data_IF_175319589444
#
_entry.id   IF_175319589444
#
_cell.length_a   1.000
_cell.length_b   1.000
_cell.length_c   1.000
_cell.angle_alpha   90.00
_cell.angle_beta   90.00
_cell.angle_gamma   90.00
#
_symmetry.space_group_name_H-M   'P 1'
#
loop_
_entity.id
_entity.type
_entity.pdbx_description
1 polymer ?
#
# COMPACT_ATOMS: atom_id res chain seq x y z
N UNK A 1 -35.79 36.20 -38.95
CA UNK A 1 -34.43 34.92 -38.95
C UNK A 1 -34.36 34.83 -37.29
N UNK A 2 -34.74 33.68 -36.84
CA UNK A 2 -34.53 33.61 -35.33
C UNK A 2 -33.54 33.16 -35.26
N UNK A 3 -32.60 33.55 -34.32
CA UNK A 3 -31.28 33.28 -33.63
C UNK A 3 -31.44 31.79 -32.65
N UNK A 4 -31.12 30.24 -33.03
CA UNK A 4 -31.21 29.21 -31.97
C UNK A 4 -29.89 29.48 -31.20
N UNK A 5 -30.27 30.06 -30.39
CA UNK A 5 -28.80 29.84 -29.25
C UNK A 5 -28.91 28.29 -28.54
N UNK A 6 -27.54 27.86 -29.14
CA UNK A 6 -27.32 26.26 -28.92
C UNK A 6 -26.69 26.06 -27.45
N UNK A 7 -27.35 25.99 -26.08
CA UNK A 7 -27.05 26.26 -24.73
C UNK A 7 -26.26 24.65 -25.14
N UNK A 8 -24.57 24.71 -25.26
CA UNK A 8 -23.70 23.66 -24.46
C UNK A 8 -23.78 23.02 -23.40
N UNK A 9 -24.43 22.66 -22.76
CA UNK A 9 -24.77 21.28 -21.20
C UNK A 9 -23.28 20.68 -21.41
N UNK A 10 -22.07 21.33 -21.17
CA UNK A 10 -21.58 20.14 -20.80
C UNK A 10 -21.62 19.53 -19.13
N UNK A 11 -21.67 18.26 -19.14
CA UNK A 11 -22.22 17.64 -18.33
C UNK A 11 -20.69 17.35 -17.86
N UNK A 12 -20.29 17.59 -16.55
CA UNK A 12 -18.51 17.46 -16.05
C UNK A 12 -19.42 15.37 -15.66
N UNK A 13 -19.06 14.48 -16.25
CA UNK A 13 -19.34 13.71 -15.21
C UNK A 13 -17.92 13.54 -14.29
N UNK A 14 -18.18 13.84 -13.09
CA UNK A 14 -17.03 14.00 -12.03
C UNK A 14 -17.08 12.40 -12.17
N UNK A 15 -15.56 12.31 -12.34
CA UNK A 15 -14.95 11.52 -12.82
C UNK A 15 -15.08 10.28 -11.65
N UNK A 16 -15.40 9.47 -11.32
CA UNK A 16 -15.51 8.80 -9.47
C UNK A 16 -14.26 8.16 -9.10
N UNK A 17 -13.14 9.14 -8.80
CA UNK A 17 -11.94 8.41 -8.37
C UNK A 17 -12.35 7.66 -7.23
N UNK A 18 -10.98 6.70 -7.69
CA UNK A 18 -11.20 5.62 -6.62
C UNK A 18 -10.80 6.11 -5.01
N UNK A 19 -10.77 5.09 -4.08
CA UNK A 19 -10.67 5.16 -2.34
C UNK A 19 -9.29 5.16 -2.42
N UNK A 20 -8.49 5.02 -1.20
CA UNK A 20 -7.68 4.29 -0.74
C UNK A 20 -8.14 3.73 0.60
N UNK A 21 -7.59 2.87 0.63
CA UNK A 21 -8.20 1.51 1.81
C UNK A 21 -6.56 1.10 2.49
N UNK A 22 -5.83 1.83 3.63
CA UNK A 22 -4.62 1.63 4.31
C UNK A 22 -4.86 0.75 5.54
N UNK A 23 -4.28 -0.40 5.24
CA UNK A 23 -4.07 -1.36 6.60
C UNK A 23 -2.80 -1.45 7.16
N UNK A 24 -3.02 -1.42 8.53
CA UNK A 24 -1.54 -1.30 9.45
C UNK A 24 -1.43 -2.03 10.33
N UNK A 25 -0.94 -2.83 10.74
CA UNK A 25 -0.94 -3.89 12.06
C UNK A 25 0.19 -3.97 12.63
N UNK A 26 0.61 -4.68 13.82
CA UNK A 26 2.03 -5.32 14.13
C UNK A 26 1.94 -6.76 13.62
N UNK A 27 2.72 -7.33 12.81
CA UNK A 27 3.81 -8.24 12.78
C UNK A 27 2.70 -9.83 13.20
N UNK A 28 2.03 -10.53 12.40
CA UNK A 28 1.37 -11.68 12.85
C UNK A 28 -0.15 -11.40 13.34
N UNK A 29 -0.53 -9.91 13.50
CA UNK A 29 -2.06 -9.50 13.52
C UNK A 29 -2.85 -10.50 12.66
N UNK A 30 -2.62 -10.90 11.67
CA UNK A 30 -3.39 -11.51 10.53
C UNK A 30 -4.52 -10.32 9.10
N UNK A 31 -3.06 -9.13 9.33
CA UNK A 31 -3.18 -8.30 8.19
C UNK A 31 -3.72 -9.25 6.41
N UNK A 32 -2.69 -9.64 6.34
CA UNK A 32 -2.42 -9.61 4.95
C UNK A 32 -3.73 -11.08 4.74
N UNK A 33 -3.86 -11.71 5.54
CA UNK A 33 -5.54 -12.63 5.58
C UNK A 33 -6.35 -12.27 5.27
N UNK A 34 -6.63 -10.64 5.89
CA UNK A 34 -7.97 -9.93 5.45
C UNK A 34 -7.69 -9.50 4.25
N UNK A 35 -6.73 -8.31 3.91
CA UNK A 35 -6.57 -8.30 2.87
C UNK A 35 -6.86 -9.05 1.69
N UNK A 36 -6.36 -10.43 1.69
CA UNK A 36 -6.16 -11.41 0.97
C UNK A 36 -7.94 -12.01 0.59
N UNK A 37 -8.62 -12.05 1.35
CA UNK A 37 -10.05 -12.22 1.44
C UNK A 37 -10.58 -11.26 0.43
N UNK A 38 -10.66 -9.58 1.53
CA UNK A 38 -11.27 -8.76 0.54
C UNK A 38 -10.97 -8.40 -1.09
N UNK A 39 -9.76 -9.14 -1.42
CA UNK A 39 -9.54 -8.97 -2.82
C UNK A 39 -10.11 -9.89 -3.72
N UNK A 40 -10.79 -10.66 -2.83
CA UNK A 40 -11.44 -11.76 -3.95
C UNK A 40 -13.06 -11.32 -3.63
N UNK A 41 -13.25 -10.26 -3.00
CA UNK A 41 -14.51 -9.52 -3.04
C UNK A 41 -14.98 -8.48 -3.98
N UNK A 42 -16.31 -8.65 -4.78
CA UNK A 42 -16.67 -7.87 -5.99
C UNK A 42 -16.37 -6.32 -4.78
N UNK A 43 -15.75 -5.79 -4.37
CA UNK A 43 -15.53 -4.37 -4.35
C UNK A 43 -14.27 -3.94 -5.65
N UNK A 44 -13.91 -3.70 -5.86
CA UNK A 44 -13.39 -3.24 -7.24
C UNK A 44 -12.19 -2.91 -6.53
N UNK A 45 -11.53 -3.75 -5.70
CA UNK A 45 -10.35 -3.55 -4.80
C UNK A 45 -9.27 -3.63 -5.69
N UNK A 46 -8.04 -2.87 -6.13
CA UNK A 46 -6.67 -3.67 -6.02
C UNK A 46 -5.41 -2.97 -4.85
N UNK A 47 -4.47 -4.16 -5.04
CA UNK A 47 -3.57 -4.31 -3.86
C UNK A 47 -2.30 -3.22 -4.54
N UNK A 48 -2.11 -2.48 -4.01
CA UNK A 48 -0.65 -1.10 -3.92
C UNK A 48 0.31 -2.39 -4.33
N UNK A 49 1.42 -2.39 -5.41
CA UNK A 49 2.71 -3.38 -5.64
C UNK A 49 3.61 -1.88 -5.15
N UNK A 50 4.18 -2.32 -3.91
CA UNK A 50 5.25 -1.43 -3.46
C UNK A 50 6.63 -1.75 -4.90
N UNK A 51 7.55 -1.10 -4.34
CA UNK A 51 9.00 -0.71 -5.07
C UNK A 51 9.88 -1.47 -3.87
N UNK A 52 10.79 -1.97 -5.03
CA UNK A 52 11.91 -2.57 -3.40
C UNK A 52 13.24 -2.21 -4.45
N UNK A 53 14.52 -1.98 -3.80
CA UNK A 53 15.97 -1.59 -4.43
C UNK A 53 16.66 -3.36 -4.29
N UNK A 54 15.85 -4.24 -3.47
CA UNK A 54 16.23 -5.89 -3.48
C UNK A 54 16.00 -6.34 -4.39
N UNK A 55 17.30 -7.37 -4.99
CA UNK A 55 16.80 -8.27 -5.93
C UNK A 55 15.50 -9.28 -5.60
N UNK A 56 15.15 -9.68 -6.84
CA UNK A 56 13.97 -10.52 -6.55
C UNK A 56 14.24 -11.99 -5.72
N UNK A 57 13.25 -12.56 -5.01
CA UNK A 57 13.84 -13.81 -4.54
C UNK A 57 12.66 -15.13 -5.06
N UNK A 58 13.82 -15.97 -5.69
CA UNK A 58 13.36 -17.51 -5.93
C UNK A 58 12.31 -16.92 -7.45
N UNK A 59 11.09 -17.16 -7.52
CA UNK A 59 10.13 -16.80 -8.79
C UNK A 59 9.23 -15.20 -8.59
N UNK A 60 9.88 -14.18 -7.58
CA UNK A 60 9.26 -13.22 -7.36
C UNK A 60 9.43 -12.45 -9.35
N UNK A 61 8.11 -11.43 -9.52
CA UNK A 61 8.33 -11.07 -10.60
C UNK A 61 8.24 -9.53 -10.57
N UNK A 62 9.12 -8.84 -11.08
CA UNK A 62 8.56 -7.05 -11.52
C UNK A 62 7.18 -6.74 -12.11
N UNK A 63 6.25 -6.20 -11.43
CA UNK A 63 4.78 -5.54 -11.64
C UNK A 63 4.02 -6.43 -11.01
N UNK A 64 4.73 -8.16 -10.17
CA UNK A 64 3.89 -8.80 -9.25
C UNK A 64 3.78 -8.54 -7.94
N UNK A 65 4.60 -8.94 -7.10
CA UNK A 65 5.26 -8.61 -6.15
C UNK A 65 5.76 -7.88 -5.83
N UNK A 66 6.81 -6.99 -6.52
CA UNK A 66 7.33 -5.54 -6.08
C UNK A 66 7.65 -4.89 -7.64
N UNK A 67 7.82 -4.01 -7.53
CA UNK A 67 8.57 -2.75 -8.39
C UNK A 67 10.13 -3.01 -8.18
N UNK A 68 10.63 -4.14 -8.64
CA UNK A 68 12.71 -4.19 -8.77
C UNK A 68 12.86 -2.76 -9.28
N UNK A 69 13.64 -2.10 -8.24
CA UNK A 69 14.82 -0.97 -8.92
C UNK A 69 16.01 -1.75 -8.70
N UNK A 70 16.81 -0.67 -9.34
CA UNK A 70 18.49 -0.50 -8.97
C UNK A 70 18.38 0.35 -7.34
N UNK A 71 19.16 0.28 -6.66
CA UNK A 71 19.72 1.44 -5.27
C UNK A 71 19.22 2.70 -5.84
N UNK A 72 20.41 3.15 -7.29
CA UNK A 72 20.71 3.66 -7.57
C UNK A 72 19.02 4.28 -8.32
N UNK A 73 18.86 3.86 -9.15
CA UNK A 73 17.22 4.20 -9.81
C UNK A 73 16.10 4.59 -8.77
N UNK A 74 16.36 4.01 -7.62
CA UNK A 74 15.08 4.06 -6.56
C UNK A 74 15.69 5.61 -5.73
N UNK A 75 16.62 5.79 -5.63
CA UNK A 75 17.50 6.96 -5.15
C UNK A 75 17.08 7.87 -5.88
N UNK A 76 17.45 7.80 -7.15
CA UNK A 76 17.03 9.21 -8.30
C UNK A 76 15.38 9.88 -8.23
N UNK A 77 14.66 8.44 -8.04
CA UNK A 77 13.06 8.36 -7.71
C UNK A 77 12.75 9.00 -6.97
N UNK A 78 13.70 8.81 -5.63
CA UNK A 78 13.15 9.86 -4.39
C UNK A 78 13.63 11.31 -4.79
N UNK A 79 14.39 11.55 -5.04
CA UNK A 79 14.99 12.99 -5.77
C UNK A 79 13.77 13.65 -6.36
N UNK A 80 13.73 12.63 -7.03
CA UNK A 80 12.24 13.52 -7.96
C UNK A 80 10.84 13.12 -7.49
N UNK A 81 11.06 13.15 -6.15
CA UNK A 81 9.54 13.03 -5.11
C UNK A 81 8.87 12.23 -5.88
N UNK A 82 8.98 10.98 -6.54
CA UNK A 82 8.06 10.09 -6.92
C UNK A 82 7.25 9.18 -5.97
N UNK A 83 7.72 9.01 -5.11
CA UNK A 83 7.25 8.16 -3.61
C UNK A 83 6.12 8.98 -2.77
N UNK A 84 4.96 8.57 -2.27
CA UNK A 84 3.88 8.37 -1.30
C UNK A 84 4.51 8.61 -0.18
N UNK A 85 5.51 7.39 -0.03
CA UNK A 85 6.60 6.85 1.44
C UNK A 85 7.70 6.07 0.83
N UNK A 86 8.75 6.11 1.73
CA UNK A 86 9.41 5.06 1.22
C UNK A 86 10.20 4.96 2.87
N UNK A 87 11.35 3.87 3.22
CA UNK A 87 11.74 3.24 4.16
C UNK A 87 13.18 2.96 3.43
N UNK A 88 14.76 3.28 4.06
CA UNK A 88 15.70 2.51 3.83
C UNK A 88 15.64 1.39 4.99
N UNK A 89 15.20 -0.08 4.67
CA UNK A 89 15.33 -0.75 6.20
C UNK A 89 16.77 -1.27 6.65
N UNK A 90 17.73 -1.37 5.36
CA UNK A 90 18.80 -1.61 5.64
C UNK A 90 19.91 -0.78 4.50
N UNK A 91 21.12 -0.99 4.78
CA UNK A 91 21.51 0.19 3.72
C UNK A 91 21.69 -0.21 2.59
N UNK A 92 21.14 0.89 1.68
CA UNK A 92 20.74 0.47 0.04
C UNK A 92 19.82 -0.28 -0.54
N UNK A 93 19.19 -0.63 1.03
CA UNK A 93 17.46 -1.48 0.51
C UNK A 93 16.43 -0.73 0.89
N UNK A 94 15.56 -0.42 -0.03
CA UNK A 94 14.27 0.44 -0.20
C UNK A 94 13.24 0.00 -0.48
N UNK A 95 12.15 0.40 0.62
CA UNK A 95 11.00 -0.19 0.29
C UNK A 95 10.18 1.56 0.07
N UNK A 96 9.19 1.09 -0.59
CA UNK A 96 8.44 2.41 -1.32
C UNK A 96 6.97 2.32 -1.79
N UNK A 97 6.72 2.95 -2.26
CA UNK A 97 5.17 3.24 -2.50
C UNK A 97 5.00 4.41 -4.07
N UNK A 98 4.94 4.05 -4.93
CA UNK A 98 5.36 4.95 -6.51
C UNK A 98 4.09 5.63 -6.34
N UNK A 99 3.87 6.75 -6.44
CA UNK A 99 2.88 7.47 -6.76
C UNK A 99 1.98 7.57 -8.41
N UNK A 100 2.77 7.41 -9.25
CA UNK A 100 1.82 7.50 -10.50
C UNK A 100 1.35 5.59 -10.58
N UNK A 101 1.80 4.61 -9.78
CA UNK A 101 0.98 3.53 -9.66
C UNK A 101 -0.19 3.69 -9.31
N UNK A 102 -0.31 4.40 -8.17
CA UNK A 102 -1.41 4.68 -7.19
C UNK A 102 -2.01 5.35 -8.11
N UNK A 103 -1.77 6.34 -8.71
CA UNK A 103 -2.77 7.66 -9.31
C UNK A 103 -3.13 6.73 -10.92
N UNK A 104 -2.65 5.74 -11.61
CA UNK A 104 -3.25 5.47 -12.38
C UNK A 104 -4.62 4.22 -12.12
N UNK A 105 -3.97 3.35 -10.72
CA UNK A 105 -5.11 2.23 -10.39
C UNK A 105 -6.36 3.01 -9.87
N UNK A 106 -6.31 4.46 -9.52
CA UNK A 106 -7.27 5.46 -8.76
C UNK A 106 -8.08 5.99 -10.14
N UNK A 107 -7.16 6.37 -10.94
CA UNK A 107 -8.01 7.03 -12.39
C UNK A 107 -9.05 5.81 -13.21
N UNK A 108 -8.61 4.44 -13.03
CA UNK A 108 -9.50 3.44 -13.55
C UNK A 108 -10.48 3.44 -12.79
N UNK A 109 -10.86 4.18 -11.63
CA UNK A 109 -11.78 4.13 -10.63
C UNK A 109 -11.69 2.86 -9.78
N UNK A 110 -10.65 2.32 -9.44
CA UNK A 110 -10.36 1.22 -8.98
C UNK A 110 -9.90 2.26 -7.23
N UNK A 111 -10.38 0.88 -6.11
CA UNK A 111 -10.29 0.87 -4.60
C UNK A 111 -8.82 1.05 -4.74
N UNK A 112 -7.40 1.76 -3.92
CA UNK A 112 -6.44 1.17 -4.15
C UNK A 112 -6.09 0.46 -2.38
N UNK A 113 -5.68 -0.59 -2.13
CA UNK A 113 -5.65 -1.28 -0.56
C UNK A 113 -3.88 -1.57 -0.69
N UNK A 114 -3.84 -0.78 0.59
CA UNK A 114 -2.11 -0.89 1.12
C UNK A 114 -2.04 -1.57 2.43
N UNK A 115 -1.09 -2.47 1.82
CA UNK A 115 -0.30 -3.30 3.33
C UNK A 115 0.68 -2.49 3.73
N UNK A 116 1.29 -1.78 4.87
CA UNK A 116 2.05 -0.77 5.15
C UNK A 116 2.22 -1.14 6.81
N UNK A 117 3.12 -0.52 7.39
CA UNK A 117 3.96 -0.33 8.61
C UNK A 117 2.50 0.61 9.06
N UNK A 118 2.89 1.81 10.23
CA UNK A 118 2.12 2.62 10.94
C UNK A 118 2.42 3.93 10.17
N UNK A 119 3.72 4.10 9.97
CA UNK A 119 4.33 5.19 9.69
C UNK A 119 4.18 5.23 8.47
N UNK A 120 4.22 4.69 7.14
CA UNK A 120 3.65 4.21 5.93
C UNK A 120 2.61 4.73 5.69
N UNK A 121 1.36 4.24 6.51
CA UNK A 121 -0.17 4.18 6.47
C UNK A 121 -0.28 5.84 6.95
N UNK A 122 0.41 6.74 7.82
CA UNK A 122 0.19 7.81 8.57
C UNK A 122 0.33 8.93 7.31
N UNK A 123 1.86 8.80 6.24
CA UNK A 123 1.93 9.06 5.57
C UNK A 123 0.98 9.52 3.80
N UNK A 124 0.81 8.31 3.52
CA UNK A 124 -0.16 8.00 2.91
C UNK A 124 -1.51 8.77 3.38
N UNK A 125 -2.08 8.69 4.55
CA UNK A 125 -3.45 9.13 4.94
C UNK A 125 -2.95 10.67 4.87
N UNK A 126 -2.40 11.31 5.25
CA UNK A 126 -1.61 12.93 5.25
C UNK A 126 -1.76 13.18 3.60
N UNK A 127 -1.27 13.14 2.95
CA UNK A 127 -1.21 13.19 1.49
C UNK A 127 -2.45 13.23 1.13
N UNK A 128 -3.23 12.21 1.28
CA UNK A 128 -4.55 11.96 0.70
C UNK A 128 -5.73 12.06 1.40
N UNK A 129 -5.76 12.48 2.92
CA UNK A 129 -6.95 13.52 3.27
C UNK A 129 -8.06 12.27 3.66
N UNK A 130 -9.14 12.87 3.26
CA UNK A 130 -10.28 12.71 3.18
C UNK A 130 -10.57 11.13 1.95
N UNK A 131 -10.00 10.97 1.01
CA UNK A 131 -9.41 10.27 0.29
C UNK A 131 -9.71 8.59 0.80
N UNK A 132 -8.32 8.51 1.90
CA UNK A 132 -7.87 7.89 2.62
C UNK A 132 -9.18 6.98 3.70
N UNK A 133 -9.14 5.78 3.75
CA UNK A 133 -9.58 5.38 5.12
C UNK A 133 -8.20 4.21 5.59
N UNK A 134 -8.27 4.60 6.68
CA UNK A 134 -6.85 3.89 7.90
C UNK A 134 -7.46 2.97 8.75
N UNK A 135 -7.21 1.63 8.47
CA UNK A 135 -7.63 0.45 9.48
C UNK A 135 -6.64 0.14 10.06
N UNK A 136 -6.84 0.08 11.74
CA UNK A 136 -5.67 -0.53 12.12
C UNK A 136 -6.12 -2.04 12.79
N UNK A 137 -5.21 -3.26 12.23
CA UNK A 137 -5.91 -4.18 12.62
C UNK A 137 -5.10 -4.66 14.13
N UNK A 138 -6.03 -4.62 14.87
CA UNK A 138 -5.56 -5.31 16.33
C UNK A 138 -5.52 -6.54 16.65
N UNK A 139 -4.52 -7.66 16.66
CA UNK A 139 -5.02 -8.68 17.91
C UNK A 139 -5.53 -8.94 18.59
N UNK A 140 -6.39 -9.38 19.41
CA UNK A 140 -7.01 -9.92 20.71
C UNK A 140 -5.82 -9.72 21.90
N UNK A 141 -4.98 -9.98 21.57
CA UNK A 141 -3.99 -10.12 22.79
C UNK A 141 -2.23 -10.28 22.88
N UNK A 142 -1.78 -9.56 23.43
CA UNK A 142 -0.10 -9.98 23.24
C UNK A 142 0.16 -11.49 22.92
N UNK A 143 -0.60 -12.12 23.87
CA UNK A 143 -0.06 -13.66 24.01
C UNK A 143 -0.70 -14.57 22.49
N UNK A 144 -1.72 -13.88 21.88
CA UNK A 144 -2.42 -14.65 21.15
C UNK A 144 -1.20 -14.32 19.59
N UNK A 145 -0.68 -13.05 19.43
CA UNK A 145 -0.29 -12.34 18.84
C UNK A 145 1.63 -12.99 18.68
N UNK A 146 1.81 -13.55 20.33
CA UNK A 146 3.16 -14.35 20.23
C UNK A 146 2.42 -16.01 19.86
N UNK A 147 1.70 -16.29 20.38
CA UNK A 147 1.60 -17.72 19.96
C UNK A 147 1.41 -17.77 18.29
N UNK A 148 0.61 -16.83 17.35
CA UNK A 148 0.85 -16.57 16.11
C UNK A 148 2.17 -16.61 15.40
N UNK A 149 3.40 -15.63 15.85
CA UNK A 149 4.63 -15.57 15.45
C UNK A 149 5.27 -17.22 15.57
N UNK A 150 5.46 -17.82 17.06
CA UNK A 150 5.96 -18.62 16.77
C UNK A 150 5.43 -19.94 16.36
N UNK A 151 4.36 -19.90 16.07
CA UNK A 151 3.34 -20.90 15.43
C UNK A 151 3.85 -21.14 13.71
N UNK A 152 4.40 -19.60 13.14
CA UNK A 152 4.97 -19.41 11.99
C UNK A 152 6.30 -20.76 11.71
N UNK A 153 7.37 -20.49 12.86
CA UNK A 153 8.03 -21.29 13.03
C UNK A 153 9.51 -20.34 11.35
N UNK A 154 9.28 -19.10 11.72
CA UNK A 154 10.00 -18.01 10.68
C UNK A 154 11.10 -17.54 11.11
N UNK A 155 10.79 -17.17 12.90
CA UNK A 155 11.59 -16.38 13.05
C UNK A 155 12.35 -17.10 14.69
N UNK A 156 13.48 -16.84 15.37
CA UNK A 156 14.09 -16.61 16.54
C UNK A 156 13.38 -15.92 17.54
N UNK A 157 13.25 -16.85 18.57
CA UNK A 157 12.52 -16.37 20.19
C UNK A 157 12.81 -14.74 20.14
N UNK A 158 13.84 -14.85 20.14
CA UNK A 158 14.35 -12.78 20.18
C UNK A 158 13.63 -11.69 19.36
N UNK A 159 14.06 -11.96 18.03
CA UNK A 159 13.01 -11.93 16.80
C UNK A 159 11.81 -11.38 17.14
N UNK A 160 10.91 -12.49 18.09
CA UNK A 160 9.59 -12.81 18.03
C UNK A 160 9.58 -11.52 19.45
N UNK A 161 10.30 -11.83 20.29
CA UNK A 161 9.94 -10.31 21.27
C UNK A 161 10.27 -9.15 20.66
N UNK A 162 11.31 -9.09 20.02
CA UNK A 162 11.80 -7.72 19.70
C UNK A 162 10.31 -7.26 18.48
N UNK A 163 9.76 -8.17 18.11
CA UNK A 163 8.68 -7.56 16.95
C UNK A 163 7.06 -7.54 17.79
N UNK A 164 7.29 -8.17 19.00
CA UNK A 164 5.98 -7.62 20.25
C UNK A 164 6.09 -6.14 20.59
N UNK A 165 7.65 -5.78 20.95
CA UNK A 165 8.21 -4.71 21.19
C UNK A 165 7.58 -3.20 20.72
N UNK A 166 7.39 -4.11 19.39
CA UNK A 166 7.38 -2.61 18.27
C UNK A 166 5.84 -2.24 19.01
#
# INVERSE_FOLDING_TARGET
>A
MSTFSVFNFQFSIKQMTGKLIIFSAPSGSGKSTIINYLLTQNLNLAFSISATSRPPRGTEKHGVEYFFLTPEEFRCRIENNEFLEYEEVYKDRYYGTLKEQVEKQLEKGQNVVFDLDVVGGCNIKKYYGERALSIFVQPPSIEELRCRLTGRGTDEPEVIESRIAK
#
